data_IF_936104604404
#
_entry.id   IF_936104604404
#
_cell.length_a   1.000
_cell.length_b   1.000
_cell.length_c   1.000
_cell.angle_alpha   90.00
_cell.angle_beta   90.00
_cell.angle_gamma   90.00
#
_symmetry.space_group_name_H-M   'P 1'
#
loop_
_entity.id
_entity.type
_entity.pdbx_description
1 polymer ?
#
# COMPACT_ATOMS: atom_id res chain seq x y z
N UNK A 1 156.87 -42.97 89.16
CA UNK A 1 155.73 -41.93 88.72
C UNK A 1 154.90 -42.26 87.83
N UNK A 2 153.91 -41.67 87.87
CA UNK A 2 152.70 -42.90 87.21
C UNK A 2 152.26 -42.49 85.73
N UNK A 3 151.93 -43.44 84.72
CA UNK A 3 151.04 -43.26 83.38
C UNK A 3 149.82 -42.33 83.29
N UNK A 4 149.33 -42.10 84.41
CA UNK A 4 148.13 -41.13 83.56
C UNK A 4 147.71 -40.09 83.60
N UNK A 5 148.86 -39.79 83.12
CA UNK A 5 149.09 -38.27 82.63
C UNK A 5 148.52 -37.43 81.12
N UNK A 6 149.48 -38.42 80.70
CA UNK A 6 149.34 -38.90 79.27
C UNK A 6 148.11 -39.20 77.94
N UNK A 7 147.20 -40.06 78.68
CA UNK A 7 146.10 -40.30 78.15
C UNK A 7 144.81 -39.13 77.68
N UNK A 8 145.03 -38.15 78.88
CA UNK A 8 143.74 -36.75 78.73
C UNK A 8 143.78 -36.22 77.76
N UNK A 9 145.00 -35.67 76.88
CA UNK A 9 145.52 -34.60 75.86
C UNK A 9 145.09 -35.14 74.93
N UNK A 10 144.87 -36.66 74.39
CA UNK A 10 144.82 -37.31 73.26
C UNK A 10 143.18 -37.32 73.20
N UNK A 11 142.37 -36.71 73.78
CA UNK A 11 140.77 -37.35 73.68
C UNK A 11 140.12 -36.56 73.01
N UNK A 12 140.29 -35.25 73.54
CA UNK A 12 139.55 -33.92 73.22
C UNK A 12 139.75 -33.00 71.44
N UNK A 13 141.07 -33.33 71.05
CA UNK A 13 141.23 -32.55 69.54
C UNK A 13 140.53 -33.65 68.29
N UNK A 14 140.49 -34.51 68.38
CA UNK A 14 139.69 -35.89 67.90
C UNK A 14 137.91 -35.40 67.80
N UNK A 15 137.08 -35.14 68.95
CA UNK A 15 135.91 -35.23 68.88
C UNK A 15 135.18 -33.86 67.87
N UNK A 16 135.86 -32.61 67.79
CA UNK A 16 135.90 -31.26 67.13
C UNK A 16 136.00 -31.38 65.59
N UNK A 17 136.79 -32.12 65.28
CA UNK A 17 136.27 -32.41 63.27
C UNK A 17 135.74 -33.04 62.66
N UNK A 18 134.98 -34.27 63.58
CA UNK A 18 134.29 -35.18 62.82
C UNK A 18 132.75 -34.50 62.49
N UNK A 19 132.54 -33.26 63.55
CA UNK A 19 131.03 -32.63 63.19
C UNK A 19 130.81 -32.04 62.65
N UNK A 20 131.65 -31.53 61.84
CA UNK A 20 132.31 -30.60 60.63
C UNK A 20 131.33 -31.38 59.41
N UNK A 21 132.80 -32.28 58.93
CA UNK A 21 132.65 -33.52 58.07
C UNK A 21 130.73 -33.66 57.59
N UNK A 22 130.48 -34.47 58.79
CA UNK A 22 129.03 -35.18 58.28
C UNK A 22 128.12 -33.87 58.00
N UNK A 23 128.26 -32.78 58.73
CA UNK A 23 127.33 -31.45 58.40
C UNK A 23 127.17 -31.64 57.30
N UNK A 24 127.86 -30.91 56.47
CA UNK A 24 128.24 -30.86 55.01
C UNK A 24 127.29 -31.64 54.14
N UNK A 25 127.81 -33.05 54.40
CA UNK A 25 126.91 -34.09 53.47
C UNK A 25 125.52 -34.25 53.74
N UNK A 26 125.18 -34.28 54.82
CA UNK A 26 123.50 -34.20 55.17
C UNK A 26 122.96 -32.82 54.57
N UNK A 27 123.22 -31.63 54.47
CA UNK A 27 123.18 -30.25 54.05
C UNK A 27 123.13 -30.94 52.49
N UNK A 28 123.38 -31.45 52.11
CA UNK A 28 123.59 -31.58 50.29
C UNK A 28 122.63 -32.55 50.07
N UNK A 29 121.72 -33.48 50.23
CA UNK A 29 121.38 -34.70 50.88
C UNK A 29 119.57 -33.81 50.82
N UNK A 30 119.65 -33.33 51.87
CA UNK A 30 118.74 -32.26 52.44
C UNK A 30 117.97 -31.16 51.16
N UNK A 31 119.53 -30.51 50.89
CA UNK A 31 119.38 -29.33 50.12
C UNK A 31 118.80 -30.29 48.36
N UNK A 32 119.30 -31.51 48.00
CA UNK A 32 119.21 -32.27 46.97
C UNK A 32 116.97 -32.66 47.25
N UNK A 33 116.57 -33.13 48.39
CA UNK A 33 115.43 -33.11 48.64
C UNK A 33 114.43 -32.36 49.01
N UNK A 34 115.17 -31.10 48.92
CA UNK A 34 114.27 -29.65 49.25
C UNK A 34 113.70 -29.60 47.83
N UNK A 35 114.93 -29.26 46.89
CA UNK A 35 114.94 -29.39 45.62
C UNK A 35 113.74 -30.52 44.42
N UNK A 36 114.21 -31.64 45.13
CA UNK A 36 113.16 -32.35 44.61
C UNK A 36 111.55 -32.64 45.34
N UNK A 37 111.63 -32.39 46.58
CA UNK A 37 110.22 -31.63 46.94
C UNK A 37 109.87 -30.70 45.83
N UNK A 38 110.57 -29.89 45.65
CA UNK A 38 110.16 -27.93 44.92
C UNK A 38 109.48 -28.87 43.48
N UNK A 39 110.61 -29.41 42.99
CA UNK A 39 110.18 -30.17 41.18
C UNK A 39 108.97 -30.95 41.11
N UNK A 40 108.61 -31.65 42.10
CA UNK A 40 107.43 -32.70 42.49
C UNK A 40 106.26 -31.54 42.54
N UNK A 41 106.46 -30.48 43.59
CA UNK A 41 105.30 -29.19 43.87
C UNK A 41 104.96 -28.27 42.43
N UNK A 42 105.88 -28.51 41.95
CA UNK A 42 105.91 -27.71 40.49
C UNK A 42 105.23 -28.57 39.07
N UNK A 43 105.43 -29.50 39.39
CA UNK A 43 105.27 -30.59 38.47
C UNK A 43 103.12 -31.37 38.96
N UNK A 44 103.11 -31.27 40.51
CA UNK A 44 101.66 -31.35 40.51
C UNK A 44 100.76 -30.11 40.36
N UNK A 45 101.37 -28.80 40.39
CA UNK A 45 100.82 -27.48 40.23
C UNK A 45 100.49 -27.12 38.47
N UNK A 46 101.11 -27.87 37.90
CA UNK A 46 101.34 -27.55 36.41
C UNK A 46 100.36 -28.74 35.96
N UNK A 47 100.52 -30.03 37.01
CA UNK A 47 99.12 -31.12 36.26
C UNK A 47 97.44 -30.56 36.41
N UNK A 48 97.94 -30.00 37.86
CA UNK A 48 96.48 -29.52 38.48
C UNK A 48 96.06 -28.08 37.55
N UNK A 49 97.11 -27.05 37.22
CA UNK A 49 96.49 -25.99 36.35
C UNK A 49 96.32 -26.80 34.71
N UNK A 50 96.80 -27.54 34.15
CA UNK A 50 96.42 -28.81 33.03
C UNK A 50 94.75 -29.31 33.26
N UNK A 51 94.65 -29.97 34.44
CA UNK A 51 93.58 -30.38 34.35
C UNK A 51 92.62 -29.50 34.47
N UNK A 52 92.66 -28.32 35.45
CA UNK A 52 91.48 -27.76 35.59
C UNK A 52 91.23 -26.51 33.68
N UNK A 53 92.06 -26.26 32.94
CA UNK A 53 92.27 -26.20 31.80
C UNK A 53 91.81 -27.23 30.99
N UNK A 54 91.87 -28.15 31.21
CA UNK A 54 91.02 -29.51 30.08
C UNK A 54 89.70 -29.06 30.60
N UNK A 55 89.40 -29.55 31.95
CA UNK A 55 87.59 -29.16 32.57
C UNK A 55 86.70 -28.29 32.25
N UNK A 56 87.90 -26.80 31.94
CA UNK A 56 87.11 -25.62 31.57
C UNK A 56 86.89 -26.06 29.97
N UNK A 57 87.61 -26.70 29.34
CA UNK A 57 87.50 -26.34 27.90
C UNK A 57 86.60 -27.73 27.88
N UNK A 58 86.31 -28.68 27.79
CA UNK A 58 85.54 -29.58 28.24
C UNK A 58 84.15 -28.96 28.72
N UNK A 59 83.85 -28.42 29.38
CA UNK A 59 82.43 -27.56 29.91
C UNK A 59 82.39 -26.51 28.60
N UNK A 60 83.44 -25.72 28.43
CA UNK A 60 82.90 -24.82 27.05
C UNK A 60 82.48 -25.71 26.11
N UNK A 61 83.12 -26.47 25.70
CA UNK A 61 82.19 -27.67 24.34
C UNK A 61 80.77 -27.97 24.72
N UNK A 62 80.85 -28.50 25.91
CA UNK A 62 79.65 -28.96 26.19
C UNK A 62 78.27 -28.02 26.40
N UNK A 63 79.11 -26.66 27.03
CA UNK A 63 78.18 -25.18 26.81
C UNK A 63 77.52 -24.47 25.22
N UNK A 64 78.99 -24.73 24.37
CA UNK A 64 78.48 -24.82 22.78
C UNK A 64 77.93 -25.87 22.28
N UNK A 65 77.84 -27.65 22.64
CA UNK A 65 76.57 -28.21 22.40
C UNK A 65 75.60 -28.13 22.69
N UNK A 66 75.12 -27.51 24.22
CA UNK A 66 74.23 -26.91 23.99
C UNK A 66 73.72 -26.08 23.43
N UNK A 67 74.05 -24.69 23.18
CA UNK A 67 73.94 -23.68 22.57
C UNK A 67 73.84 -24.11 20.90
N UNK A 68 74.34 -24.70 20.63
CA UNK A 68 73.76 -25.56 19.11
C UNK A 68 72.66 -26.46 18.65
N UNK A 69 72.60 -26.60 19.79
CA UNK A 69 71.23 -28.16 20.26
C UNK A 69 69.93 -27.16 19.78
N UNK A 70 69.80 -26.18 20.99
CA UNK A 70 68.99 -24.73 20.85
C UNK A 70 69.06 -24.09 19.62
N UNK A 71 70.11 -23.78 18.98
CA UNK A 71 69.82 -22.93 17.67
C UNK A 71 69.18 -23.78 16.45
N UNK A 72 69.93 -25.20 16.57
CA UNK A 72 68.53 -25.84 15.23
C UNK A 72 67.36 -25.72 16.02
N UNK A 73 67.21 -26.11 17.09
CA UNK A 73 65.39 -26.40 17.70
C UNK A 73 64.80 -25.45 16.88
N UNK A 74 65.55 -24.31 17.57
CA UNK A 74 64.86 -23.14 16.80
C UNK A 74 64.60 -22.28 15.69
N UNK A 75 65.37 -22.85 14.68
CA UNK A 75 65.45 -23.14 13.31
C UNK A 75 64.78 -23.96 12.65
N UNK A 76 64.53 -25.08 12.94
CA UNK A 76 63.40 -26.20 12.98
C UNK A 76 61.73 -25.34 13.37
N UNK A 77 61.91 -25.05 14.62
CA UNK A 77 60.26 -24.47 14.82
C UNK A 77 60.30 -22.99 13.64
N UNK A 78 61.23 -22.52 13.79
CA UNK A 78 60.15 -21.49 12.47
C UNK A 78 60.52 -21.61 11.00
N UNK A 79 61.32 -22.46 10.58
CA UNK A 79 60.96 -23.09 9.39
C UNK A 79 59.92 -24.11 9.42
N UNK A 80 59.35 -25.01 10.35
CA UNK A 80 57.67 -25.78 10.79
C UNK A 80 57.01 -24.50 10.58
N UNK A 81 56.57 -23.56 11.71
CA UNK A 81 55.97 -22.33 11.40
C UNK A 81 55.96 -21.41 10.30
N UNK A 82 56.87 -21.33 9.43
CA UNK A 82 56.79 -20.82 7.95
C UNK A 82 56.14 -21.45 6.69
N UNK A 83 56.58 -22.99 7.01
CA UNK A 83 55.93 -23.76 5.83
C UNK A 83 54.49 -23.68 6.19
N UNK A 84 54.09 -24.10 7.61
CA UNK A 84 52.61 -23.84 7.65
C UNK A 84 51.90 -22.64 7.36
N UNK A 85 52.16 -21.52 7.44
CA UNK A 85 51.97 -20.35 7.35
C UNK A 85 52.01 -20.57 5.63
N UNK A 86 52.72 -21.02 5.09
CA UNK A 86 52.72 -21.15 3.01
C UNK A 86 51.61 -22.12 2.80
N UNK A 87 51.80 -23.38 3.82
CA UNK A 87 50.43 -23.94 3.40
C UNK A 87 48.85 -23.89 3.65
N UNK A 88 49.07 -22.56 4.82
CA UNK A 88 47.36 -22.28 5.13
C UNK A 88 47.42 -20.80 3.77
N UNK A 89 48.01 -20.33 3.38
CA UNK A 89 47.99 -19.33 2.68
C UNK A 89 47.30 -19.72 1.17
N UNK A 90 47.67 -20.82 0.52
CA UNK A 90 47.76 -21.90 -0.74
C UNK A 90 46.46 -22.65 -0.17
N UNK A 91 45.98 -22.93 1.08
CA UNK A 91 44.40 -23.47 1.04
C UNK A 91 43.78 -22.43 0.69
N UNK A 92 43.92 -21.54 1.47
CA UNK A 92 43.39 -19.55 1.47
C UNK A 92 43.05 -19.23 -0.02
N UNK A 93 43.95 -19.56 -0.94
CA UNK A 93 44.01 -19.41 -2.48
C UNK A 93 43.27 -20.20 -3.45
N UNK A 94 43.39 -21.20 -2.62
CA UNK A 94 42.77 -22.17 -3.58
C UNK A 94 41.31 -21.88 -3.08
N UNK A 95 40.72 -21.71 -2.32
CA UNK A 95 39.24 -21.36 -1.79
C UNK A 95 38.66 -20.25 -2.35
N UNK A 96 39.60 -18.97 -2.27
CA UNK A 96 39.42 -17.96 -3.23
C UNK A 96 39.07 -17.95 -4.57
N UNK A 97 39.86 -19.08 -5.22
CA UNK A 97 40.25 -19.55 -7.08
C UNK A 97 38.95 -20.24 -7.23
N UNK A 98 38.38 -20.90 -5.98
CA UNK A 98 36.87 -21.73 -6.31
C UNK A 98 35.55 -21.11 -6.35
N UNK A 99 36.08 -20.05 -5.22
CA UNK A 99 34.42 -19.34 -5.46
C UNK A 99 34.14 -18.41 -6.62
N UNK A 100 36.02 -18.09 -6.97
CA UNK A 100 35.39 -16.97 -8.31
C UNK A 100 34.57 -17.28 -9.52
N UNK A 101 34.35 -18.36 -9.70
CA UNK A 101 33.34 -19.02 -10.95
C UNK A 101 31.85 -19.23 -10.46
N UNK A 102 32.08 -19.01 -9.27
CA UNK A 102 30.09 -19.00 -8.60
C UNK A 102 30.29 -17.69 -8.69
N UNK A 103 31.03 -16.50 -8.00
CA UNK A 103 30.54 -15.32 -8.15
C UNK A 103 30.61 -14.63 -9.65
N UNK A 104 31.65 -15.31 -10.54
CA UNK A 104 31.52 -14.39 -12.00
C UNK A 104 29.98 -15.40 -12.04
N UNK A 105 29.16 -16.30 -12.24
CA UNK A 105 28.18 -17.19 -12.60
C UNK A 105 27.02 -16.05 -12.07
N UNK A 106 26.73 -16.27 -10.84
CA UNK A 106 26.06 -15.10 -10.17
C UNK A 106 25.74 -13.51 -10.87
N UNK A 107 27.22 -13.34 -11.39
CA UNK A 107 27.13 -11.58 -11.62
C UNK A 107 26.23 -11.78 -13.02
N UNK A 108 26.83 -13.17 -13.91
CA UNK A 108 26.40 -12.87 -15.26
C UNK A 108 24.33 -13.34 -15.41
N UNK A 109 24.06 -13.87 -14.06
CA UNK A 109 22.73 -14.46 -13.87
C UNK A 109 22.41 -13.14 -13.37
N UNK A 110 22.64 -12.15 -12.67
CA UNK A 110 22.43 -10.71 -12.60
C UNK A 110 21.91 -9.65 -13.73
N UNK A 111 23.24 -9.94 -14.52
CA UNK A 111 23.32 -9.09 -15.71
C UNK A 111 22.41 -9.36 -16.26
N UNK A 112 22.37 -10.90 -16.59
CA UNK A 112 20.89 -11.28 -17.70
C UNK A 112 19.61 -10.63 -16.73
N UNK A 113 19.52 -10.90 -15.90
CA UNK A 113 17.96 -10.38 -15.78
C UNK A 113 18.19 -9.27 -15.37
N UNK A 114 18.94 -8.06 -15.43
CA UNK A 114 18.93 -7.07 -15.36
C UNK A 114 18.58 -6.05 -17.21
N UNK A 115 19.34 -7.02 -18.23
CA UNK A 115 19.05 -6.91 -19.20
C UNK A 115 17.63 -7.42 -20.23
N UNK A 116 17.18 -8.47 -19.10
CA UNK A 116 15.71 -8.62 -19.28
C UNK A 116 14.62 -7.66 -18.92
N UNK A 117 14.89 -7.10 -17.85
CA UNK A 117 14.18 -6.07 -17.30
C UNK A 117 14.42 -4.87 -18.08
N UNK A 118 15.00 -4.59 -18.48
CA UNK A 118 15.33 -3.22 -19.84
C UNK A 118 14.71 -3.76 -21.26
N UNK A 119 14.63 -4.63 -21.43
CA UNK A 119 14.34 -5.01 -22.88
C UNK A 119 12.66 -5.31 -22.78
N UNK A 120 12.04 -5.76 -21.74
CA UNK A 120 10.78 -6.45 -21.41
C UNK A 120 9.75 -5.55 -20.60
N UNK A 121 10.60 -4.97 -19.59
CA UNK A 121 9.52 -3.84 -18.90
C UNK A 121 9.32 -2.61 -19.50
N UNK A 122 9.75 -1.69 -20.67
CA UNK A 122 8.94 -1.01 -21.31
C UNK A 122 7.79 -1.86 -22.16
N UNK A 123 7.60 -2.90 -22.64
CA UNK A 123 6.47 -3.50 -22.90
C UNK A 123 5.43 -3.86 -22.09
N UNK A 124 5.68 -3.87 -20.72
CA UNK A 124 4.95 -4.01 -19.28
C UNK A 124 4.60 -2.31 -19.14
N UNK A 125 5.43 -1.41 -19.17
CA UNK A 125 4.97 -0.07 -18.80
C UNK A 125 3.54 0.49 -18.90
N UNK A 126 3.08 0.28 -20.10
CA UNK A 126 1.83 0.57 -20.87
C UNK A 126 0.97 -0.40 -20.73
N UNK A 127 0.64 -1.80 -20.05
CA UNK A 127 0.05 -2.50 -19.18
C UNK A 127 -0.33 -2.04 -17.96
N UNK A 128 0.95 -1.94 -17.04
CA UNK A 128 0.71 -1.66 -15.55
C UNK A 128 0.16 0.54 -15.54
N UNK A 129 0.28 1.17 -16.35
CA UNK A 129 -0.94 2.26 -16.45
C UNK A 129 -2.01 1.90 -16.96
N UNK A 130 -2.66 1.16 -17.70
CA UNK A 130 -3.56 0.50 -18.27
C UNK A 130 -4.69 0.12 -16.97
N UNK A 131 -3.88 -0.72 -16.07
CA UNK A 131 -4.63 -1.75 -15.38
C UNK A 131 -4.72 -1.04 -14.26
N UNK A 132 -3.51 0.10 -13.80
CA UNK A 132 -4.15 0.37 -12.83
C UNK A 132 -5.00 2.04 -12.57
N UNK A 133 -5.37 2.50 -14.28
CA UNK A 133 -6.34 3.32 -14.86
C UNK A 133 -7.63 2.52 -14.39
N UNK A 134 -7.84 1.44 -14.70
CA UNK A 134 -8.74 0.80 -14.36
C UNK A 134 -9.21 0.42 -13.24
N UNK A 135 -8.47 -0.13 -12.76
CA UNK A 135 -8.63 -0.32 -11.07
C UNK A 135 -8.68 1.17 -10.42
N UNK A 136 -8.66 2.23 -10.55
CA UNK A 136 -9.26 3.20 -10.41
C UNK A 136 -10.37 3.98 -10.96
N UNK A 137 -10.36 3.72 -12.08
CA UNK A 137 -12.15 3.66 -12.50
C UNK A 137 -13.35 3.21 -11.79
N UNK A 138 -12.65 1.76 -11.54
CA UNK A 138 -13.26 0.78 -10.60
C UNK A 138 -13.86 1.16 -9.53
N UNK A 139 -12.48 1.93 -8.55
CA UNK A 139 -12.87 2.28 -7.23
C UNK A 139 -13.61 3.44 -7.15
N UNK A 140 -13.54 4.39 -8.21
CA UNK A 140 -14.30 5.42 -8.47
C UNK A 140 -15.69 5.40 -8.44
N UNK A 141 -15.97 4.29 -9.61
CA UNK A 141 -17.60 4.30 -9.82
C UNK A 141 -18.16 3.06 -8.85
N UNK A 142 -17.88 2.72 -7.79
CA UNK A 142 -17.81 2.11 -6.63
C UNK A 142 -18.27 3.11 -5.18
N UNK A 143 -17.27 4.23 -5.15
CA UNK A 143 -17.46 5.66 -4.75
C UNK A 143 -18.69 6.06 -5.26
N UNK A 144 -19.00 6.39 -6.32
CA UNK A 144 -20.17 7.03 -6.68
C UNK A 144 -20.84 6.51 -6.53
N UNK A 145 -21.49 5.35 -6.33
CA UNK A 145 -22.22 4.99 -5.33
C UNK A 145 -23.48 4.84 -4.19
N UNK A 146 -21.75 5.41 -3.47
CA UNK A 146 -22.40 5.91 -2.25
C UNK A 146 -22.53 7.78 -1.61
N UNK A 147 -21.65 8.34 -2.54
CA UNK A 147 -21.26 9.92 -2.64
C UNK A 147 -21.99 10.83 -4.13
N UNK A 148 -22.37 9.78 -5.14
CA UNK A 148 -23.05 10.32 -6.17
C UNK A 148 -22.11 10.43 -7.37
N UNK A 149 -22.08 10.64 -8.51
CA UNK A 149 -21.37 10.06 -9.19
C UNK A 149 -20.62 11.88 -9.68
N UNK A 150 -21.42 13.04 -9.39
CA UNK A 150 -21.15 14.33 -9.39
C UNK A 150 -19.68 14.82 -8.95
N UNK A 151 -19.37 14.26 -7.73
CA UNK A 151 -18.25 14.25 -6.61
C UNK A 151 -17.04 13.46 -7.82
N UNK A 152 -17.10 12.24 -8.22
CA UNK A 152 -16.51 11.74 -8.77
C UNK A 152 -16.10 12.37 -10.51
N UNK A 153 -16.41 12.69 -11.22
CA UNK A 153 -16.80 13.03 -12.46
C UNK A 153 -15.63 13.68 -12.91
N UNK A 154 -15.27 14.89 -12.18
CA UNK A 154 -14.08 15.62 -12.28
C UNK A 154 -12.24 15.14 -11.83
N UNK A 155 -12.52 14.04 -11.28
CA UNK A 155 -11.51 13.33 -11.08
C UNK A 155 -11.28 12.27 -12.32
N UNK A 156 -12.70 11.36 -12.56
CA UNK A 156 -12.55 10.48 -13.54
C UNK A 156 -12.08 11.38 -15.11
N UNK A 157 -12.47 12.77 -15.04
CA UNK A 157 -12.14 13.73 -16.22
C UNK A 157 -10.50 13.68 -16.60
N UNK A 158 -10.22 14.15 -15.17
CA UNK A 158 -8.62 13.95 -15.05
C UNK A 158 -8.02 12.73 -15.44
N UNK A 159 -8.16 11.49 -15.09
CA UNK A 159 -7.66 10.35 -15.21
C UNK A 159 -7.69 10.03 -16.65
N UNK A 160 -8.80 10.28 -17.51
CA UNK A 160 -8.74 9.93 -18.60
C UNK A 160 -8.99 11.12 -19.53
N UNK A 161 -8.39 12.02 -19.36
CA UNK A 161 -8.04 13.19 -20.08
C UNK A 161 -7.86 13.03 -21.74
N UNK A 162 -7.59 11.46 -21.99
CA UNK A 162 -7.52 11.14 -23.97
C UNK A 162 -8.64 10.97 -24.22
N UNK A 163 -9.57 10.51 -23.75
CA UNK A 163 -10.50 9.43 -23.76
C UNK A 163 -12.08 10.55 -23.88
N UNK A 164 -12.61 10.52 -25.55
CA UNK A 164 -13.44 11.41 -25.72
C UNK A 164 -14.64 11.33 -25.30
N UNK A 165 -15.25 9.76 -25.20
CA UNK A 165 -16.37 9.56 -24.54
C UNK A 165 -16.14 9.71 -22.97
N UNK A 166 -15.52 9.29 -22.42
CA UNK A 166 -15.27 9.95 -20.54
C UNK A 166 -15.39 11.24 -20.73
N UNK A 167 -14.64 12.25 -21.32
CA UNK A 167 -14.66 13.57 -21.30
C UNK A 167 -16.03 14.16 -22.10
N UNK A 168 -16.87 13.29 -22.27
CA UNK A 168 -18.61 13.83 -23.13
C UNK A 168 -19.47 13.37 -21.90
N UNK A 169 -18.98 12.29 -21.51
CA UNK A 169 -20.07 11.57 -20.42
C UNK A 169 -19.73 12.96 -18.93
N UNK A 170 -18.42 12.75 -18.17
CA UNK A 170 -18.26 13.65 -17.25
C UNK A 170 -18.62 15.36 -17.30
N UNK A 171 -18.30 15.51 -18.75
CA UNK A 171 -18.73 17.18 -18.94
C UNK A 171 -20.51 17.47 -18.72
N UNK A 172 -21.18 16.39 -19.13
CA UNK A 172 -22.91 16.15 -19.25
C UNK A 172 -22.84 16.22 -17.87
N UNK A 173 -22.81 15.56 -16.59
CA UNK A 173 -23.07 15.87 -15.39
C UNK A 173 -22.14 16.83 -14.88
N UNK A 174 -20.87 17.48 -14.91
CA UNK A 174 -21.05 19.12 -14.36
C UNK A 174 -21.36 20.02 -14.58
N UNK A 175 -21.97 19.98 -16.35
CA UNK A 175 -22.81 20.94 -17.16
C UNK A 175 -24.61 21.03 -16.61
N UNK A 176 -24.82 19.72 -15.95
CA UNK A 176 -26.51 19.69 -15.17
C UNK A 176 -26.46 20.56 -13.97
N UNK A 177 -27.49 21.31 -13.91
CA UNK A 177 -28.37 22.05 -12.91
C UNK A 177 -28.04 21.30 -11.67
N UNK A 178 -27.65 21.91 -10.36
CA UNK A 178 -28.02 21.54 -9.18
C UNK A 178 -28.93 21.42 -8.65
N UNK A 179 -30.28 21.31 -8.71
CA UNK A 179 -31.30 21.21 -7.84
C UNK A 179 -31.08 20.00 -7.24
N UNK A 180 -31.42 19.92 -5.99
CA UNK A 180 -31.59 18.27 -5.27
C UNK A 180 -32.40 17.27 -6.10
N UNK A 181 -31.86 16.69 -6.72
CA UNK A 181 -31.94 15.22 -7.27
C UNK A 181 -32.50 13.87 -6.49
N UNK A 182 -33.36 13.09 -7.11
CA UNK A 182 -33.13 11.78 -5.76
C UNK A 182 -32.60 10.80 -6.45
N UNK A 183 -32.42 10.29 -5.67
CA UNK A 183 -31.20 9.34 -5.60
C UNK A 183 -31.71 8.22 -6.22
N UNK A 184 -33.00 7.84 -6.02
CA UNK A 184 -33.57 6.28 -6.20
C UNK A 184 -34.59 6.68 -7.38
N UNK A 185 -34.89 5.58 -8.15
CA UNK A 185 -36.04 5.39 -8.64
C UNK A 185 -37.38 5.62 -7.82
N UNK A 186 -37.40 4.92 -6.68
CA UNK A 186 -38.06 5.15 -4.99
C UNK A 186 -38.56 6.44 -4.95
N UNK A 187 -37.60 7.23 -4.89
CA UNK A 187 -37.80 8.55 -4.87
C UNK A 187 -37.85 9.56 -5.70
N UNK A 188 -37.46 9.29 -6.87
CA UNK A 188 -38.49 9.54 -7.90
C UNK A 188 -39.79 9.68 -8.34
N UNK A 189 -39.92 8.97 -7.82
CA UNK A 189 -41.28 7.87 -7.94
C UNK A 189 -42.34 9.03 -6.52
N UNK A 190 -41.97 8.63 -5.69
CA UNK A 190 -42.51 9.13 -4.52
C UNK A 190 -42.56 10.62 -4.78
N UNK A 191 -41.83 11.81 -5.30
CA UNK A 191 -41.99 12.84 -5.29
C UNK A 191 -43.10 13.22 -6.60
N UNK A 192 -42.93 11.87 -7.88
CA UNK A 192 -43.91 12.14 -8.70
C UNK A 192 -44.82 12.28 -8.06
N UNK A 193 -45.40 11.07 -7.45
CA UNK A 193 -46.96 10.93 -6.90
C UNK A 193 -47.11 11.91 -6.06
N UNK A 194 -46.41 12.09 -4.98
CA UNK A 194 -46.75 13.91 -4.63
C UNK A 194 -47.31 14.90 -5.21
N UNK A 195 -46.27 15.40 -6.34
CA UNK A 195 -46.80 16.60 -6.96
C UNK A 195 -47.97 16.90 -8.16
N UNK A 196 -48.39 15.46 -7.76
CA UNK A 196 -49.12 14.83 -9.24
C UNK A 196 -50.61 15.05 -7.98
N UNK A 197 -50.63 14.29 -6.96
CA UNK A 197 -51.39 14.49 -5.90
C UNK A 197 -52.14 15.94 -5.31
N UNK A 198 -50.78 16.84 -5.51
CA UNK A 198 -51.13 18.27 -5.27
C UNK A 198 -51.81 18.95 -6.35
N UNK A 199 -51.17 18.70 -7.39
CA UNK A 199 -52.03 18.98 -8.86
C UNK A 199 -54.21 18.69 -8.69
N UNK A 200 -53.72 17.44 -8.01
CA UNK A 200 -54.98 16.81 -8.38
C UNK A 200 -55.62 17.50 -7.10
N UNK A 201 -55.52 17.74 -6.22
CA UNK A 201 -56.23 18.59 -4.78
C UNK A 201 -56.66 19.82 -5.45
N UNK A 202 -55.74 20.63 -5.86
CA UNK A 202 -55.48 22.06 -6.33
C UNK A 202 -57.09 21.90 -7.86
N UNK A 203 -56.69 21.07 -8.48
CA UNK A 203 -57.87 21.16 -9.48
C UNK A 203 -59.03 21.08 -8.58
N UNK A 204 -59.16 19.75 -8.10
CA UNK A 204 -60.23 19.68 -7.35
C UNK A 204 -61.00 20.69 -6.48
N UNK A 205 -60.05 21.22 -5.72
CA UNK A 205 -60.71 22.40 -5.21
C UNK A 205 -61.11 23.44 -6.04
N UNK A 206 -60.74 23.89 -7.05
CA UNK A 206 -61.34 24.97 -8.17
C UNK A 206 -62.47 24.54 -8.90
N UNK A 207 -62.71 23.28 -9.58
CA UNK A 207 -63.65 22.04 -9.59
C UNK A 207 -65.03 22.33 -8.60
N UNK A 208 -64.91 21.90 -7.74
CA UNK A 208 -65.85 22.38 -6.57
C UNK A 208 -66.05 23.61 -6.31
N UNK A 209 -64.97 24.77 -6.50
CA UNK A 209 -65.80 26.01 -6.34
C UNK A 209 -65.94 26.52 -7.56
N UNK A 210 -66.04 26.40 -8.74
CA UNK A 210 -66.69 25.98 -9.80
C UNK A 210 -68.07 25.41 -9.89
N UNK A 211 -68.11 24.61 -9.57
CA UNK A 211 -69.60 23.54 -9.32
C UNK A 211 -70.55 24.59 -8.58
N UNK A 212 -69.75 25.03 -7.22
CA UNK A 212 -70.86 25.77 -6.39
C UNK A 212 -71.65 26.68 -6.87
N UNK A 213 -70.74 27.44 -8.41
CA UNK A 213 -71.29 28.81 -8.85
C UNK A 213 -72.10 28.58 -9.79
N UNK A 214 -72.15 27.07 -10.24
CA UNK A 214 -73.07 26.63 -11.37
C UNK A 214 -74.51 25.64 -10.54
N UNK A 215 -75.30 26.38 -10.11
CA UNK A 215 -76.05 25.91 -9.28
C UNK A 215 -77.62 25.26 -9.86
N UNK A 216 -77.24 25.33 -11.38
CA UNK A 216 -78.21 24.15 -12.09
C UNK A 216 -77.47 23.44 -12.69
N UNK A 217 -78.62 22.45 -12.61
CA UNK A 217 -77.72 21.09 -13.52
C UNK A 217 -77.24 21.16 -15.23
N UNK A 218 -76.00 20.15 -15.30
CA UNK A 218 -75.73 20.30 -16.63
C UNK A 218 -76.15 19.17 -17.21
N UNK A 219 -77.14 18.94 -18.41
CA UNK A 219 -77.61 18.12 -19.67
C UNK A 219 -76.21 17.80 -19.63
N UNK A 220 -76.46 16.02 -19.99
CA UNK A 220 -75.05 15.35 -20.52
C UNK A 220 -74.32 15.71 -21.62
N UNK A 221 -73.33 15.62 -21.38
CA UNK A 221 -72.27 15.56 -23.00
C UNK A 221 -70.96 14.81 -22.44
N UNK A 222 -70.14 13.91 -23.05
CA UNK A 222 -69.10 12.60 -23.11
C UNK A 222 -68.05 13.99 -23.19
N UNK A 223 -66.85 13.06 -21.86
CA UNK A 223 -65.66 13.46 -21.96
C UNK A 223 -64.83 13.24 -20.97
N UNK A 224 -63.34 13.21 -21.03
CA UNK A 224 -62.93 12.48 -19.72
C UNK A 224 -62.54 14.13 -18.80
N UNK A 225 -62.51 14.70 -18.67
CA UNK A 225 -62.51 15.82 -17.40
C UNK A 225 -64.10 16.05 -16.80
N UNK A 226 -65.73 15.68 -18.13
CA UNK A 226 -66.49 15.87 -17.68
C UNK A 226 -67.06 14.26 -16.78
N UNK A 227 -66.00 12.98 -16.96
CA UNK A 227 -66.51 12.12 -16.01
C UNK A 227 -65.65 12.33 -14.83
N UNK A 228 -64.53 13.22 -14.34
CA UNK A 228 -63.85 13.44 -13.19
C UNK A 228 -64.92 14.73 -12.35
N UNK A 229 -65.98 15.91 -13.70
CA UNK A 229 -67.00 16.98 -12.37
C UNK A 229 -68.06 16.32 -12.44
N UNK A 230 -68.37 15.16 -13.16
CA UNK A 230 -69.76 14.29 -12.98
C UNK A 230 -69.81 13.27 -11.78
N UNK A 231 -68.85 12.72 -11.23
CA UNK A 231 -68.06 12.04 -10.25
C UNK A 231 -67.95 12.81 -8.90
N UNK A 232 -66.82 14.32 -8.82
CA UNK A 232 -67.06 15.49 -8.04
C UNK A 232 -68.61 16.19 -7.74
N UNK A 233 -69.44 16.41 -8.54
CA UNK A 233 -70.91 16.85 -8.41
C UNK A 233 -71.79 15.67 -8.14
N UNK A 234 -71.56 14.81 -8.55
CA UNK A 234 -72.49 13.22 -7.45
C UNK A 234 -71.89 13.22 -5.81
N UNK A 235 -70.77 13.50 -5.03
CA UNK A 235 -70.44 13.82 -3.80
C UNK A 235 -71.05 15.27 -3.54
N UNK A 236 -70.98 16.05 -4.13
CA UNK A 236 -72.11 17.23 -3.36
C UNK A 236 -73.45 16.87 -3.38
N UNK A 237 -73.77 15.58 -3.82
CA UNK A 237 -75.42 14.94 -2.80
C UNK A 237 -74.90 14.21 -2.08
N UNK A 238 -74.03 14.44 -1.08
CA UNK A 238 -73.79 13.43 0.19
C UNK A 238 -74.42 13.82 1.43
N UNK A 239 -75.68 15.50 1.78
CA UNK A 239 -75.36 15.66 2.58
C UNK A 239 -77.26 14.69 3.28
N UNK A 240 -77.19 13.75 2.68
CA UNK A 240 -78.87 12.74 2.23
C UNK A 240 -78.43 11.51 3.66
N UNK A 241 -76.89 11.30 3.51
CA UNK A 241 -76.49 10.24 3.49
C UNK A 241 -76.45 9.16 5.04
N UNK A 242 -76.76 8.54 5.11
CA UNK A 242 -76.45 7.42 6.61
C UNK A 242 -74.87 7.30 6.82
N UNK A 243 -74.77 7.48 8.41
CA UNK A 243 -73.46 6.90 9.19
C UNK A 243 -72.61 6.25 8.55
N UNK A 244 -73.11 5.59 8.08
CA UNK A 244 -72.42 4.06 7.23
C UNK A 244 -72.30 3.97 6.25
N UNK A 245 -73.30 4.75 5.55
CA UNK A 245 -73.06 5.07 4.05
C UNK A 245 -72.07 6.57 3.87
N UNK A 246 -71.55 6.81 4.96
CA UNK A 246 -70.40 7.95 4.76
C UNK A 246 -69.16 7.08 5.22
N UNK A 247 -69.53 6.20 5.79
CA UNK A 247 -68.10 5.53 6.04
C UNK A 247 -67.95 3.66 4.73
N UNK A 248 -68.70 4.12 4.15
CA UNK A 248 -68.56 3.38 3.14
C UNK A 248 -67.77 4.33 1.94
N UNK A 249 -68.61 5.75 1.49
CA UNK A 249 -68.09 6.20 0.91
C UNK A 249 -66.38 7.03 0.93
N UNK A 250 -66.17 6.98 2.56
CA UNK A 250 -64.71 7.57 2.60
C UNK A 250 -63.80 6.25 2.10
N UNK A 251 -64.37 5.09 2.46
CA UNK A 251 -63.27 3.52 2.42
C UNK A 251 -63.29 3.56 0.79
N UNK A 252 -64.35 3.64 0.15
CA UNK A 252 -64.33 4.08 -1.36
C UNK A 252 -63.49 5.21 -2.13
N UNK A 253 -63.37 6.48 -1.39
CA UNK A 253 -62.77 7.33 -1.85
C UNK A 253 -61.20 6.80 -1.11
N UNK A 254 -60.89 6.45 -0.36
CA UNK A 254 -59.60 5.52 0.30
C UNK A 254 -58.67 5.03 -0.43
N UNK A 255 -59.75 3.92 -0.94
CA UNK A 255 -59.32 3.01 -2.01
C UNK A 255 -58.68 3.57 -3.44
N UNK A 256 -59.58 4.78 -3.90
CA UNK A 256 -59.48 4.98 -5.04
C UNK A 256 -58.23 5.74 -4.82
N UNK A 257 -57.57 6.88 -4.17
CA UNK A 257 -56.52 7.04 -3.78
C UNK A 257 -55.28 6.25 -3.96
N UNK A 258 -55.55 5.13 -2.99
CA UNK A 258 -54.60 4.50 -3.27
C UNK A 258 -54.16 3.48 -4.56
N UNK A 259 -55.34 3.41 -5.66
CA UNK A 259 -55.14 2.81 -6.70
C UNK A 259 -54.59 3.68 -7.87
N UNK A 260 -55.11 5.18 -7.76
CA UNK A 260 -54.64 6.19 -8.25
C UNK A 260 -52.69 6.32 -7.83
N UNK A 261 -52.46 6.27 -6.52
CA UNK A 261 -50.92 5.87 -5.98
C UNK A 261 -50.49 4.76 -7.00
N UNK A 262 -50.89 3.77 -6.67
CA UNK A 262 -50.29 2.61 -7.16
C UNK A 262 -49.88 2.41 -8.57
N UNK A 263 -50.79 3.04 -9.66
CA UNK A 263 -50.80 3.63 -10.81
C UNK A 263 -50.19 4.50 -11.73
N UNK A 264 -49.65 5.39 -10.46
CA UNK A 264 -48.65 6.26 -10.60
C UNK A 264 -47.26 6.12 -10.12
N UNK A 265 -46.95 4.92 -9.24
CA UNK A 265 -45.38 4.45 -9.03
C UNK A 265 -44.63 4.35 -10.40
N UNK A 266 -43.59 4.98 -10.61
CA UNK A 266 -42.55 4.82 -11.43
C UNK A 266 -41.82 3.10 -11.07
N UNK A 267 -41.37 2.56 -11.88
CA UNK A 267 -40.90 1.53 -11.20
C UNK A 267 -39.54 1.35 -11.75
N UNK A 268 -39.37 1.38 -13.05
CA UNK A 268 -38.40 1.93 -13.99
C UNK A 268 -37.63 3.33 -14.33
N UNK A 269 -36.60 3.29 -15.26
CA UNK A 269 -36.08 4.48 -15.83
C UNK A 269 -37.37 5.04 -17.21
N UNK A 270 -37.53 3.72 -17.54
CA UNK A 270 -38.71 4.39 -18.61
C UNK A 270 -39.98 4.68 -18.23
N UNK A 271 -40.50 4.04 -17.05
CA UNK A 271 -41.17 4.88 -16.04
C UNK A 271 -41.26 6.46 -16.17
N UNK A 272 -40.22 6.79 -15.94
CA UNK A 272 -39.89 8.30 -15.18
C UNK A 272 -39.81 8.86 -16.98
N UNK A 273 -39.45 8.25 -17.94
CA UNK A 273 -39.43 9.40 -19.27
C UNK A 273 -40.68 9.28 -19.54
N UNK A 274 -41.53 8.45 -19.70
CA UNK A 274 -42.74 8.59 -19.73
C UNK A 274 -43.81 9.29 -18.77
N UNK A 275 -43.47 9.49 -17.68
CA UNK A 275 -43.67 10.60 -16.81
C UNK A 275 -43.51 11.51 -17.04
N UNK A 276 -42.14 12.25 -17.60
CA UNK A 276 -42.02 13.52 -18.37
C UNK A 276 -42.67 14.12 -19.30
N UNK A 277 -42.66 12.86 -20.28
CA UNK A 277 -43.17 13.14 -21.19
C UNK A 277 -45.30 13.34 -21.14
N UNK A 278 -45.51 12.62 -20.30
CA UNK A 278 -46.77 13.04 -19.67
C UNK A 278 -47.41 14.48 -18.97
N UNK A 279 -46.02 15.28 -18.23
CA UNK A 279 -45.86 15.96 -17.67
C UNK A 279 -46.10 17.21 -19.16
N UNK A 280 -45.32 17.00 -20.12
CA UNK A 280 -45.18 17.77 -20.87
C UNK A 280 -46.56 18.19 -21.26
N UNK A 281 -47.18 16.86 -21.79
CA UNK A 281 -48.59 16.65 -22.42
C UNK A 281 -49.45 17.80 -21.82
N UNK A 282 -49.67 17.31 -20.49
CA UNK A 282 -50.18 17.99 -19.66
C UNK A 282 -50.46 20.07 -19.21
N UNK A 283 -48.82 20.18 -19.62
CA UNK A 283 -48.28 21.66 -20.19
C UNK A 283 -49.25 22.07 -20.98
N UNK A 284 -48.97 21.32 -22.06
CA UNK A 284 -49.88 21.48 -23.58
C UNK A 284 -51.36 22.15 -23.42
N UNK A 285 -51.66 20.80 -22.56
CA UNK A 285 -53.04 20.88 -22.39
C UNK A 285 -53.68 22.10 -21.52
N UNK A 286 -52.60 22.47 -20.64
CA UNK A 286 -52.86 23.66 -19.94
C UNK A 286 -52.27 24.88 -20.21
N UNK A 287 -51.58 24.65 -21.58
CA UNK A 287 -50.97 25.95 -22.17
C UNK A 287 -52.07 26.59 -23.45
N UNK A 288 -52.19 25.59 -23.96
CA UNK A 288 -53.72 25.43 -25.09
C UNK A 288 -54.26 26.48 -25.02
N UNK A 289 -54.35 27.97 -25.19
CA UNK A 289 -54.86 28.68 -25.83
C UNK A 289 -55.48 28.89 -26.98
N UNK A 290 -56.87 28.63 -27.04
CA UNK A 290 -58.03 28.48 -28.18
C UNK A 290 -57.18 30.18 -28.88
N UNK A 291 -57.04 30.13 -30.85
CA UNK A 291 -56.63 31.07 -31.38
C UNK A 291 -57.84 32.22 -31.14
N UNK A 292 -57.55 33.46 -30.58
CA UNK A 292 -58.51 34.69 -30.87
C UNK A 292 -58.92 34.98 -32.22
N UNK A 293 -59.58 34.18 -32.66
CA UNK A 293 -60.25 34.65 -34.13
C UNK A 293 -61.86 34.70 -34.27
N UNK A 294 -62.43 35.59 -34.22
CA UNK A 294 -64.16 35.33 -34.51
C UNK A 294 -64.68 34.68 -34.95
N UNK A 295 -65.55 33.85 -34.33
CA UNK A 295 -66.07 33.00 -34.53
C UNK A 295 -67.57 33.05 -33.82
N UNK A 296 -68.17 33.70 -34.25
CA UNK A 296 -69.79 33.78 -33.79
C UNK A 296 -70.51 32.41 -34.53
N UNK A 297 -70.79 31.33 -33.56
CA UNK A 297 -71.50 30.51 -33.81
C UNK A 297 -71.65 29.30 -33.26
N UNK A 298 -73.07 29.43 -31.90
CA UNK A 298 -73.45 28.37 -31.32
C UNK A 298 -72.35 26.72 -30.71
N UNK A 299 -72.53 27.04 -29.53
CA UNK A 299 -72.80 25.92 -28.06
C UNK A 299 -71.76 24.35 -28.26
N UNK A 300 -70.81 24.94 -27.14
CA UNK A 300 -70.79 23.95 -25.89
C UNK A 300 -69.43 23.90 -25.51
N UNK A 301 -68.21 24.66 -26.22
CA UNK A 301 -66.70 24.59 -25.49
C UNK A 301 -66.92 26.06 -24.47
N UNK A 302 -67.64 26.68 -24.70
CA UNK A 302 -67.37 28.19 -23.78
C UNK A 302 -66.67 27.85 -22.34
N UNK A 303 -67.97 26.77 -21.64
CA UNK A 303 -67.35 26.12 -20.31
C UNK A 303 -66.51 25.60 -20.16
N UNK A 304 -65.98 25.01 -20.88
CA UNK A 304 -64.56 24.20 -20.65
C UNK A 304 -63.78 25.52 -20.50
N UNK A 305 -63.66 26.34 -21.74
CA UNK A 305 -62.82 27.12 -21.98
C UNK A 305 -63.20 28.59 -20.53
N UNK A 306 -64.21 28.38 -20.13
CA UNK A 306 -64.33 29.40 -18.47
C UNK A 306 -63.92 28.51 -18.05
N UNK A 307 -63.74 27.54 -17.47
CA UNK A 307 -63.13 26.52 -16.04
C UNK A 307 -61.69 26.51 -16.42
N UNK A 308 -61.30 25.97 -17.80
CA UNK A 308 -59.58 25.93 -18.26
C UNK A 308 -59.32 27.50 -17.41
N UNK A 309 -59.81 28.13 -17.88
CA UNK A 309 -59.66 29.78 -17.86
C UNK A 309 -59.11 30.11 -16.24
N UNK A 310 -60.02 29.52 -15.45
CA UNK A 310 -60.26 29.52 -14.05
C UNK A 310 -59.50 28.94 -12.93
N UNK A 311 -58.92 27.69 -13.49
CA UNK A 311 -57.96 26.24 -13.20
C UNK A 311 -56.32 27.42 -13.39
N UNK A 312 -56.16 27.57 -14.46
CA UNK A 312 -54.74 28.57 -14.81
C UNK A 312 -54.93 29.87 -13.94
N UNK A 313 -56.05 30.12 -13.66
CA UNK A 313 -55.81 31.72 -12.99
C UNK A 313 -55.82 31.47 -11.51
N UNK A 314 -56.26 30.40 -11.11
CA UNK A 314 -56.10 29.97 -9.74
C UNK A 314 -54.47 30.08 -9.17
N UNK A 315 -54.32 30.68 -7.76
CA UNK A 315 -52.80 30.35 -7.52
C UNK A 315 -52.25 29.21 -6.62
N UNK A 316 -53.49 28.28 -6.13
CA UNK A 316 -52.48 26.82 -5.81
C UNK A 316 -52.25 25.74 -7.16
N UNK A 317 -53.36 25.78 -7.97
CA UNK A 317 -53.02 25.02 -9.20
C UNK A 317 -51.15 25.89 -10.25
N UNK A 318 -51.33 26.92 -9.87
CA UNK A 318 -50.26 27.68 -10.17
C UNK A 318 -48.68 27.26 -9.81
N UNK A 319 -48.70 27.24 -8.22
CA UNK A 319 -47.83 26.78 -7.35
C UNK A 319 -47.60 24.95 -7.50
N UNK A 320 -48.89 23.89 -8.07
CA UNK A 320 -48.27 22.50 -8.02
C UNK A 320 -47.70 22.54 -9.50
N UNK A 321 -48.28 23.15 -10.46
CA UNK A 321 -47.34 23.24 -11.56
C UNK A 321 -45.52 23.45 -11.85
N UNK A 322 -45.52 24.38 -11.07
CA UNK A 322 -44.23 25.08 -10.30
C UNK A 322 -43.44 23.82 -10.21
N UNK A 323 -44.21 22.89 -8.68
CA UNK A 323 -43.66 22.08 -8.19
C UNK A 323 -43.10 20.77 -9.39
N UNK A 324 -44.63 20.48 -10.07
CA UNK A 324 -44.16 19.67 -11.35
C UNK A 324 -42.88 20.10 -11.73
N UNK A 325 -42.64 21.54 -12.35
CA UNK A 325 -41.22 21.87 -13.56
C UNK A 325 -40.41 21.58 -12.31
N UNK A 326 -40.02 22.02 -11.19
CA UNK A 326 -38.65 21.78 -10.63
C UNK A 326 -38.70 19.77 -10.28
N UNK A 327 -39.70 19.07 -10.21
CA UNK A 327 -39.92 17.62 -10.28
C UNK A 327 -39.39 17.13 -11.88
N UNK A 328 -39.53 18.08 -12.74
CA UNK A 328 -39.06 17.71 -14.04
C UNK A 328 -37.81 17.88 -14.55
N UNK A 329 -37.14 18.85 -14.26
CA UNK A 329 -35.93 19.58 -13.93
C UNK A 329 -34.91 18.20 -13.01
N UNK A 330 -35.38 18.14 -11.74
CA UNK A 330 -34.71 17.18 -11.05
C UNK A 330 -34.96 15.71 -11.74
N UNK A 331 -35.51 15.28 -12.04
CA UNK A 331 -35.62 14.14 -12.68
C UNK A 331 -35.16 13.62 -14.28
N UNK A 332 -34.75 14.80 -15.18
CA UNK A 332 -33.88 14.80 -16.15
C UNK A 332 -32.51 14.58 -15.49
N UNK A 333 -32.31 15.61 -14.79
CA UNK A 333 -30.79 15.45 -14.57
C UNK A 333 -30.57 14.45 -13.50
N UNK A 334 -31.32 13.46 -12.63
CA UNK A 334 -31.42 12.05 -11.96
C UNK A 334 -31.23 11.39 -13.60
N UNK A 335 -31.94 11.22 -14.47
CA UNK A 335 -32.00 10.17 -15.56
C UNK A 335 -30.86 10.30 -16.54
N UNK A 336 -29.97 11.61 -16.48
CA UNK A 336 -28.81 12.10 -17.51
C UNK A 336 -27.35 11.39 -16.29
N UNK A 337 -27.36 11.67 -14.94
CA UNK A 337 -26.81 10.69 -14.07
C UNK A 337 -26.45 9.27 -14.10
N UNK A 338 -27.93 8.74 -14.20
CA UNK A 338 -27.95 7.24 -14.21
C UNK A 338 -27.45 6.74 -15.67
N UNK A 339 -27.57 7.79 -16.43
CA UNK A 339 -26.89 7.23 -18.02
C UNK A 339 -25.81 7.37 -18.16
N UNK A 340 -25.30 7.93 -17.35
CA UNK A 340 -23.83 8.28 -17.07
C UNK A 340 -22.80 7.60 -16.57
N UNK A 341 -23.61 7.06 -15.01
CA UNK A 341 -23.16 5.79 -14.39
C UNK A 341 -23.04 4.50 -15.48
N UNK A 342 -23.84 4.01 -16.18
CA UNK A 342 -24.23 3.24 -17.17
C UNK A 342 -22.85 3.54 -18.33
N UNK A 343 -22.80 4.39 -18.84
CA UNK A 343 -22.08 4.39 -19.87
C UNK A 343 -20.39 4.07 -19.37
N UNK A 344 -20.41 4.86 -17.85
CA UNK A 344 -18.81 4.45 -17.48
C UNK A 344 -18.74 3.09 -17.19
N UNK A 345 -19.73 2.26 -16.54
CA UNK A 345 -19.71 0.90 -15.93
C UNK A 345 -19.21 -0.02 -17.54
N UNK A 346 -20.26 0.56 -18.59
CA UNK A 346 -20.08 -0.24 -19.91
C UNK A 346 -18.52 0.12 -20.16
N UNK A 347 -18.10 1.10 -20.27
CA UNK A 347 -16.50 1.70 -20.53
C UNK A 347 -15.50 0.85 -19.89
N UNK A 348 -16.01 0.75 -18.56
CA UNK A 348 -14.72 -0.52 -17.38
C UNK A 348 -15.44 -1.99 -18.18
N UNK A 349 -16.30 -2.26 -18.05
CA UNK A 349 -16.38 -3.68 -18.63
C UNK A 349 -15.55 -3.53 -19.96
N UNK A 350 -15.50 -2.65 -21.20
CA UNK A 350 -15.08 -2.90 -22.23
C UNK A 350 -13.59 -2.54 -22.24
N UNK A 351 -12.71 -1.60 -21.28
CA UNK A 351 -11.18 -1.67 -21.56
C UNK A 351 -11.04 -3.05 -20.44
N UNK A 352 -11.56 -3.38 -19.55
CA UNK A 352 -11.30 -4.72 -19.01
C UNK A 352 -11.54 -5.87 -19.63
N UNK A 353 -12.06 -6.37 -20.43
CA UNK A 353 -11.76 -7.28 -21.72
C UNK A 353 -11.20 -7.03 -22.66
N UNK A 354 -10.67 -5.76 -22.78
CA UNK A 354 -9.58 -5.24 -23.60
C UNK A 354 -8.42 -5.84 -23.54
N UNK A 355 -8.36 -5.61 -22.03
CA UNK A 355 -6.99 -5.79 -21.35
C UNK A 355 -6.87 -7.64 -21.13
N UNK A 356 -7.75 -8.09 -20.73
CA UNK A 356 -7.91 -9.70 -20.84
C UNK A 356 -7.68 -10.45 -22.45
N UNK A 357 -8.24 -10.07 -23.31
CA UNK A 357 -8.19 -10.35 -24.55
C UNK A 357 -6.64 -9.89 -25.37
N UNK A 358 -6.06 -9.33 -25.11
CA UNK A 358 -4.38 -8.52 -25.08
C UNK A 358 -4.06 -9.81 -24.81
N UNK A 359 -4.06 -10.46 -23.91
CA UNK A 359 -3.23 -11.30 -22.62
C UNK A 359 -3.29 -12.91 -23.51
N UNK A 360 -4.70 -12.77 -24.28
CA UNK A 360 -4.96 -14.30 -24.99
C UNK A 360 -4.04 -14.21 -26.68
N UNK A 361 -3.63 -13.23 -26.78
CA UNK A 361 -3.18 -13.29 -28.85
C UNK A 361 -2.21 -13.09 -28.71
N UNK A 362 -1.07 -14.05 -27.55
CA UNK A 362 0.20 -14.08 -27.88
C UNK A 362 0.50 -15.60 -27.09
#
# INVERSE_FOLDING_TARGET
MSLRQVAALGAVSVLSVVGVVGGTRWRRVELRRAELNEEYAKLMTQMRTFNEERLTRDERLAAKEAEAKATAETVDTLWRDRLERYAQVNKDLHAYLAALPEAIGALKGLSNHYRYMLEEMPKFAGFDVACSKMHNLALMLEHSRTVGIERVAATVQEMFAAEPLVQAVCTSIVAAPAPPHPSSIADASATFTFCMEELDHAVGTVAMRYAAVLQEPPAATPGILSDSIRKIVGMTRADTLSRGQRHLARRQDDLERMLRRAQRQLHTEEDIRAALDYTKELDDHLAASTPRRGALFLSSSSRKDDFLAAVRSDSEVKKAIQQINLWRDSAITFLVHRQAEDALQSYHLLLAEALTAVHELK
#
